data_IF_318037617110
#
_entry.id   IF_318037617110
#
_cell.length_a   1.000
_cell.length_b   1.000
_cell.length_c   1.000
_cell.angle_alpha   90.00
_cell.angle_beta   90.00
_cell.angle_gamma   90.00
#
_symmetry.space_group_name_H-M   'P 1'
#
loop_
_entity.id
_entity.type
_entity.pdbx_description
1 polymer ?
#
# COMPACT_ATOMS: atom_id res chain seq x y z
N UNK A 1 -65.58 -44.36 17.87
CA UNK A 1 -64.64 -45.56 18.28
C UNK A 1 -63.17 -45.07 18.35
N UNK A 2 -62.78 -44.69 19.45
CA UNK A 2 -61.34 -44.02 19.19
C UNK A 2 -59.70 -44.81 19.49
N UNK A 3 -59.36 -44.87 18.11
CA UNK A 3 -58.10 -45.83 18.56
C UNK A 3 -57.21 -45.43 19.36
N UNK A 4 -57.52 -46.00 20.49
CA UNK A 4 -55.70 -46.01 21.51
C UNK A 4 -54.39 -46.27 20.54
N UNK A 5 -54.01 -44.99 20.47
CA UNK A 5 -52.42 -45.20 19.53
C UNK A 5 -51.80 -45.87 20.89
N UNK A 6 -50.96 -46.97 20.80
CA UNK A 6 -50.17 -47.32 21.29
C UNK A 6 -48.77 -46.41 21.30
N UNK A 7 -48.65 -45.74 21.62
CA UNK A 7 -47.36 -44.91 22.27
C UNK A 7 -46.06 -46.12 22.55
N UNK A 8 -45.34 -46.30 21.93
CA UNK A 8 -44.23 -47.28 21.26
C UNK A 8 -43.11 -46.31 22.82
N UNK A 9 -42.85 -46.48 24.06
CA UNK A 9 -42.51 -45.28 24.82
C UNK A 9 -40.19 -45.98 23.79
N UNK A 10 -39.77 -44.79 23.87
CA UNK A 10 -38.27 -44.87 23.20
C UNK A 10 -37.63 -45.96 23.78
N UNK A 11 -36.44 -46.76 23.68
CA UNK A 11 -35.60 -47.38 24.36
C UNK A 11 -34.42 -45.98 24.67
N UNK A 12 -33.87 -46.48 25.75
CA UNK A 12 -32.38 -45.83 26.71
C UNK A 12 -31.67 -46.22 25.61
N UNK A 13 -31.42 -47.07 24.73
CA UNK A 13 -30.49 -47.71 23.91
C UNK A 13 -30.83 -46.40 22.57
N UNK A 14 -31.84 -46.52 22.04
CA UNK A 14 -32.27 -45.21 21.31
C UNK A 14 -31.61 -43.91 21.02
N UNK A 15 -32.10 -43.75 22.57
CA UNK A 15 -31.77 -42.26 22.56
C UNK A 15 -30.17 -41.85 23.06
N UNK A 16 -29.71 -43.08 23.35
CA UNK A 16 -28.04 -42.85 23.08
C UNK A 16 -27.49 -43.22 21.97
N UNK A 17 -28.12 -43.61 21.15
CA UNK A 17 -27.62 -43.90 19.75
C UNK A 17 -28.01 -42.46 18.75
N UNK A 18 -28.92 -41.97 19.01
CA UNK A 18 -29.13 -41.00 18.89
C UNK A 18 -28.54 -39.57 19.18
N UNK A 19 -28.36 -39.58 20.51
CA UNK A 19 -27.17 -38.46 20.84
C UNK A 19 -25.97 -38.79 20.90
N UNK A 20 -24.97 -39.89 20.22
CA UNK A 20 -24.18 -40.38 19.75
C UNK A 20 -23.93 -39.92 18.25
N UNK A 21 -24.77 -39.82 17.25
CA UNK A 21 -25.00 -39.96 16.06
C UNK A 21 -25.13 -37.88 16.22
N UNK A 22 -25.94 -37.75 16.55
CA UNK A 22 -25.95 -35.66 16.86
C UNK A 22 -24.49 -35.41 17.27
N UNK A 23 -24.30 -35.84 17.91
CA UNK A 23 -22.98 -35.65 18.90
C UNK A 23 -21.40 -35.47 17.36
N UNK A 24 -21.37 -36.67 17.26
CA UNK A 24 -20.59 -36.11 16.22
C UNK A 24 -20.96 -35.82 14.96
N UNK A 25 -22.17 -35.33 14.70
CA UNK A 25 -23.03 -34.39 13.53
C UNK A 25 -22.35 -32.99 14.09
N UNK A 26 -22.86 -32.43 15.05
CA UNK A 26 -22.31 -31.28 15.80
C UNK A 26 -21.05 -30.93 15.77
N UNK A 27 -20.13 -32.30 16.30
CA UNK A 27 -19.02 -31.84 16.51
C UNK A 27 -18.29 -31.46 14.91
N UNK A 28 -18.43 -32.67 13.79
CA UNK A 28 -18.26 -32.41 12.61
C UNK A 28 -19.14 -31.19 11.61
N UNK A 29 -19.65 -30.11 11.53
CA UNK A 29 -20.07 -28.96 11.54
C UNK A 29 -19.01 -27.88 12.41
N UNK A 30 -19.28 -28.61 13.51
CA UNK A 30 -18.15 -26.84 14.45
C UNK A 30 -16.78 -27.04 14.02
N UNK A 31 -15.99 -28.46 13.34
CA UNK A 31 -14.72 -28.41 12.54
C UNK A 31 -14.99 -27.63 11.25
N UNK A 32 -16.32 -27.40 10.47
CA UNK A 32 -16.07 -26.99 9.20
C UNK A 32 -16.18 -25.60 9.19
N UNK A 33 -16.71 -25.00 10.52
CA UNK A 33 -16.77 -23.67 10.48
C UNK A 33 -15.64 -23.06 11.22
N UNK A 34 -15.10 -23.83 12.30
CA UNK A 34 -13.28 -23.12 12.23
C UNK A 34 -12.32 -23.00 11.19
N UNK A 35 -12.53 -24.35 10.71
CA UNK A 35 -11.97 -24.34 9.03
C UNK A 35 -12.22 -22.91 8.16
N UNK A 36 -13.64 -22.86 8.15
CA UNK A 36 -14.03 -21.86 7.49
C UNK A 36 -13.50 -20.55 7.43
N UNK A 37 -14.16 -20.24 9.72
CA UNK A 37 -13.02 -18.99 10.08
C UNK A 37 -12.24 -18.62 9.82
N UNK A 38 -11.13 -19.81 9.78
CA UNK A 38 -9.65 -19.33 9.35
C UNK A 38 -9.10 -19.29 8.32
N UNK A 39 -10.00 -19.82 7.38
CA UNK A 39 -9.95 -19.14 5.68
C UNK A 39 -10.06 -17.65 5.54
N UNK A 40 -11.43 -17.62 5.96
CA UNK A 40 -11.91 -16.81 5.93
C UNK A 40 -10.95 -15.59 6.25
N UNK A 41 -10.22 -15.70 7.53
CA UNK A 41 -9.09 -14.52 8.03
C UNK A 41 -7.87 -14.41 7.45
N UNK A 42 -7.71 -15.76 6.84
CA UNK A 42 -6.06 -15.42 5.96
C UNK A 42 -6.92 -14.69 4.67
N UNK A 43 -8.32 -15.11 4.15
CA UNK A 43 -8.03 -14.53 2.98
C UNK A 43 -8.05 -12.87 2.95
N UNK A 44 -8.83 -12.43 4.58
CA UNK A 44 -9.11 -10.83 4.19
C UNK A 44 -7.74 -10.28 4.82
N UNK A 45 -6.98 -10.94 5.51
CA UNK A 45 -5.38 -10.37 5.30
C UNK A 45 -4.61 -10.58 4.36
N UNK A 46 -4.67 -11.13 3.26
CA UNK A 46 -3.96 -11.07 2.19
C UNK A 46 -4.86 -9.80 1.45
N UNK A 47 -5.92 -9.60 1.22
CA UNK A 47 -6.60 -8.65 0.66
C UNK A 47 -6.35 -6.88 0.81
N UNK A 48 -6.19 -7.53 2.49
CA UNK A 48 -5.78 -6.20 3.12
C UNK A 48 -4.29 -5.75 2.52
N UNK A 49 -2.97 -6.57 2.50
CA UNK A 49 -1.88 -6.58 1.88
C UNK A 49 -2.07 -5.91 0.60
N UNK A 50 -2.86 -6.45 -0.56
CA UNK A 50 -2.68 -6.39 -1.39
C UNK A 50 -2.98 -4.92 -2.18
N UNK A 51 -4.42 -4.76 -1.05
CA UNK A 51 -4.80 -3.49 -1.74
C UNK A 51 -4.00 -2.02 -1.30
N UNK A 52 -3.27 -2.48 0.24
CA UNK A 52 -1.86 -1.56 0.21
C UNK A 52 -0.64 -0.99 -0.85
N UNK A 53 -0.24 -2.28 -1.01
CA UNK A 53 0.84 -2.73 -2.04
C UNK A 53 0.17 -1.50 -3.64
N UNK A 54 -1.46 -1.81 -3.79
CA UNK A 54 -1.51 -1.30 -4.49
C UNK A 54 -1.53 0.30 -4.72
N UNK A 55 -2.23 0.81 -3.51
CA UNK A 55 -2.57 1.78 -2.82
C UNK A 55 -1.35 2.85 -3.36
N UNK A 56 -0.20 1.88 -2.51
CA UNK A 56 1.20 2.55 -2.93
C UNK A 56 1.85 2.86 -3.84
N UNK A 57 1.44 2.00 -4.79
CA UNK A 57 2.08 1.83 -6.08
C UNK A 57 1.53 2.94 -7.30
N UNK A 58 0.29 3.38 -7.16
CA UNK A 58 -0.55 4.11 -8.04
C UNK A 58 -0.40 5.66 -7.11
N UNK A 59 -0.25 5.43 -5.85
CA UNK A 59 0.45 7.11 -5.79
C UNK A 59 1.24 7.23 -5.93
N UNK A 60 2.25 6.83 -5.80
CA UNK A 60 3.95 6.83 -6.41
C UNK A 60 3.90 7.42 -7.78
N UNK A 61 3.34 6.45 -8.33
CA UNK A 61 2.85 6.41 -10.30
C UNK A 61 2.65 7.48 -10.31
N UNK A 62 1.17 7.94 -10.05
CA UNK A 62 0.36 8.98 -10.14
C UNK A 62 1.49 10.66 -10.21
N UNK A 63 2.48 10.64 -8.92
CA UNK A 63 3.45 11.70 -8.95
C UNK A 63 5.04 11.53 -9.83
N UNK A 64 5.11 10.35 -9.98
CA UNK A 64 6.27 10.01 -10.96
C UNK A 64 5.77 10.40 -12.21
N UNK A 65 4.53 10.40 -12.43
CA UNK A 65 4.41 10.58 -14.42
C UNK A 65 4.22 11.99 -14.30
N UNK A 66 4.53 12.58 -13.32
CA UNK A 66 4.17 14.29 -13.23
C UNK A 66 5.91 15.08 -13.45
N UNK A 67 6.73 14.06 -12.97
CA UNK A 67 8.11 14.54 -12.77
C UNK A 67 8.78 14.36 -13.98
N UNK A 68 10.36 15.19 -13.88
CA UNK A 68 11.26 15.23 -14.87
C UNK A 68 12.31 13.76 -14.75
N UNK A 69 13.00 13.49 -15.51
CA UNK A 69 13.62 12.55 -14.87
C UNK A 69 14.86 13.18 -14.62
N UNK A 70 15.29 14.64 -15.22
CA UNK A 70 16.38 15.41 -14.58
C UNK A 70 16.50 15.47 -12.91
N UNK A 71 15.52 15.92 -12.37
CA UNK A 71 15.19 16.06 -11.09
C UNK A 71 14.92 14.80 -10.23
N UNK A 72 15.38 14.09 -10.30
CA UNK A 72 15.36 12.28 -9.90
C UNK A 72 16.72 12.44 -9.02
N UNK A 73 16.21 11.69 -7.75
CA UNK A 73 17.66 11.52 -6.84
C UNK A 73 18.36 10.26 -7.86
N UNK A 74 19.94 9.67 -7.55
CA UNK A 74 20.35 8.53 -8.23
C UNK A 74 20.12 8.09 -7.44
N UNK A 75 19.19 6.75 -8.32
CA UNK A 75 18.78 5.76 -7.57
C UNK A 75 19.93 4.50 -7.54
N UNK A 76 20.97 4.56 -8.35
CA UNK A 76 22.15 3.78 -7.64
C UNK A 76 22.70 3.50 -6.23
N UNK A 77 22.88 5.13 -5.72
CA UNK A 77 23.32 5.20 -4.28
C UNK A 77 22.54 5.30 -3.57
N UNK A 78 21.13 5.65 -3.59
CA UNK A 78 19.84 5.69 -2.65
C UNK A 78 18.70 5.10 -2.97
N UNK A 79 18.49 3.53 -3.49
CA UNK A 79 17.77 2.78 -3.57
C UNK A 79 16.10 2.83 -2.50
N UNK A 80 16.21 3.26 -1.18
CA UNK A 80 15.65 2.92 -0.58
C UNK A 80 14.39 4.06 -0.64
N UNK A 81 14.91 5.25 -1.06
CA UNK A 81 14.11 6.76 -0.91
C UNK A 81 14.17 7.37 -2.93
N UNK A 82 12.57 8.18 -2.69
CA UNK A 82 12.39 8.36 -4.56
C UNK A 82 12.47 9.88 -4.21
N UNK A 83 14.04 10.46 -4.53
CA UNK A 83 13.44 12.37 -4.01
C UNK A 83 13.14 12.89 -5.50
N UNK A 84 12.46 14.11 -5.98
CA UNK A 84 12.10 14.70 -7.24
C UNK A 84 11.17 15.68 -7.20
N UNK A 85 11.52 16.71 -8.20
CA UNK A 85 10.44 17.72 -8.05
C UNK A 85 9.22 17.61 -8.47
N UNK A 86 8.22 17.95 -8.54
CA UNK A 86 6.84 18.36 -8.80
C UNK A 86 6.32 19.68 -9.19
N UNK A 87 5.61 19.55 -10.28
CA UNK A 87 5.53 21.23 -10.97
C UNK A 87 3.47 21.43 -9.98
N UNK A 88 3.37 20.63 -9.04
CA UNK A 88 2.16 20.72 -8.37
C UNK A 88 2.35 21.87 -7.22
N UNK A 89 1.71 22.94 -6.74
CA UNK A 89 2.24 23.55 -5.76
C UNK A 89 1.75 22.50 -4.29
N UNK A 90 2.85 23.25 -3.33
CA UNK A 90 2.56 22.75 -1.72
C UNK A 90 1.11 22.11 -1.75
N UNK A 91 0.25 21.22 -0.84
CA UNK A 91 -0.95 21.16 -0.64
C UNK A 91 -1.47 22.59 0.07
N UNK A 92 -0.68 23.14 1.02
CA UNK A 92 -1.47 24.00 1.65
C UNK A 92 -1.86 25.26 0.97
N UNK A 93 -1.31 25.31 -0.53
CA UNK A 93 -2.02 26.35 -1.36
C UNK A 93 -3.40 26.12 -2.28
N UNK A 94 -4.27 26.67 -2.23
CA UNK A 94 -5.40 27.12 -2.50
C UNK A 94 -4.95 26.42 -4.24
N UNK A 95 -5.74 25.92 -4.99
CA UNK A 95 -5.42 24.90 -6.49
C UNK A 95 -3.83 24.70 -6.60
N UNK A 96 -3.75 23.83 -5.57
CA UNK A 96 -2.68 23.05 -5.54
C UNK A 96 -1.82 21.93 -6.97
N UNK A 97 -3.37 21.94 -7.38
CA UNK A 97 -3.40 20.99 -8.50
C UNK A 97 -3.21 21.50 -10.39
N UNK A 98 -2.92 23.32 -10.05
CA UNK A 98 -3.19 23.98 -10.99
C UNK A 98 -1.80 23.79 -11.82
N UNK A 99 -1.39 23.66 -12.62
CA UNK A 99 0.41 24.05 -13.38
C UNK A 99 0.23 25.75 -13.59
N UNK A 100 0.96 26.07 -12.66
CA UNK A 100 1.72 27.61 -13.82
C UNK A 100 2.46 27.21 -14.34
N UNK A 101 2.61 28.28 -15.39
CA UNK A 101 3.68 28.72 -16.07
C UNK A 101 3.70 29.93 -16.40
N UNK A 102 5.62 29.98 -16.80
CA UNK A 102 5.97 31.37 -16.79
C UNK A 102 5.51 32.55 -17.57
N UNK A 103 5.97 33.60 -17.48
CA UNK A 103 5.61 34.49 -18.95
C UNK A 103 6.43 34.33 -20.16
N UNK A 104 6.73 33.38 -20.26
CA UNK A 104 7.23 32.64 -21.82
C UNK A 104 6.76 31.12 -22.04
N UNK A 105 5.63 30.58 -21.08
CA UNK A 105 4.91 29.35 -21.71
C UNK A 105 5.89 28.18 -20.72
N UNK A 106 6.89 28.34 -19.91
CA UNK A 106 7.51 27.34 -19.32
C UNK A 106 6.64 27.16 -18.25
N UNK A 107 6.74 25.52 -17.85
CA UNK A 107 5.82 24.95 -16.24
C UNK A 107 6.98 25.49 -15.58
N UNK A 108 6.09 25.61 -14.32
CA UNK A 108 7.11 26.05 -12.87
C UNK A 108 7.29 24.84 -12.08
N UNK A 109 8.33 24.55 -11.30
CA UNK A 109 8.94 24.01 -10.58
C UNK A 109 8.48 24.47 -9.22
N UNK A 110 7.48 23.71 -7.98
CA UNK A 110 7.09 24.20 -7.15
C UNK A 110 7.38 23.67 -5.62
N UNK A 111 8.39 22.69 -5.87
CA UNK A 111 7.74 21.40 -4.44
C UNK A 111 8.91 20.48 -5.20
N UNK A 112 9.71 19.84 -3.66
CA UNK A 112 10.30 18.43 -3.62
C UNK A 112 8.87 17.47 -3.31
N UNK A 113 9.30 16.08 -3.83
CA UNK A 113 8.38 15.26 -3.07
C UNK A 113 9.58 14.03 -3.03
N UNK A 114 9.45 13.81 -1.38
CA UNK A 114 9.96 12.27 -1.50
C UNK A 114 9.13 11.09 -0.98
N UNK A 115 9.07 9.66 -1.22
CA UNK A 115 8.97 8.79 -0.61
C UNK A 115 9.79 7.97 -0.13
N UNK A 116 9.19 7.46 1.01
CA UNK A 116 10.21 6.53 2.01
C UNK A 116 9.64 5.62 2.63
N UNK A 117 10.46 4.56 3.38
CA UNK A 117 9.61 3.40 4.44
C UNK A 117 10.21 4.18 5.65
N UNK A 118 9.03 4.38 6.40
CA UNK A 118 8.68 4.43 7.83
C UNK A 118 9.54 3.21 8.59
N UNK A 119 10.78 2.24 8.92
CA UNK A 119 10.79 1.29 9.34
C UNK A 119 9.99 0.81 11.04
N UNK A 120 9.66 2.21 11.67
CA UNK A 120 9.06 2.19 12.67
C UNK A 120 7.82 1.65 12.54
N UNK A 121 6.94 2.12 12.00
CA UNK A 121 5.23 2.05 11.76
C UNK A 121 5.34 0.69 10.47
N UNK A 122 6.21 0.74 10.06
CA UNK A 122 6.02 -0.33 8.47
C UNK A 122 5.14 0.22 7.39
N UNK A 123 5.56 1.78 7.38
CA UNK A 123 4.51 2.65 6.69
C UNK A 123 5.39 3.37 5.58
N UNK A 124 4.55 3.08 4.26
CA UNK A 124 5.28 4.26 3.21
C UNK A 124 4.60 5.95 3.26
N UNK A 125 5.54 6.54 3.58
CA UNK A 125 5.43 7.88 3.82
C UNK A 125 5.79 8.92 2.90
N UNK A 126 5.11 9.57 2.42
CA UNK A 126 5.23 10.97 1.29
C UNK A 126 5.58 12.28 2.19
N UNK A 127 6.10 12.79 2.09
CA UNK A 127 6.86 14.10 2.24
C UNK A 127 7.05 15.20 1.19
N UNK A 128 6.70 16.51 1.36
CA UNK A 128 6.56 17.68 0.41
C UNK A 128 7.31 18.74 1.19
N UNK A 129 8.25 19.10 0.92
CA UNK A 129 9.08 20.37 0.44
C UNK A 129 8.57 21.49 -0.29
N UNK A 130 8.59 22.79 0.25
CA UNK A 130 8.19 23.67 -1.16
C UNK A 130 9.85 23.96 -1.38
N UNK A 131 9.89 24.25 -2.95
CA UNK A 131 10.92 25.20 -3.71
C UNK A 131 10.28 26.64 -3.80
N UNK A 132 11.25 27.20 -3.36
CA UNK A 132 11.16 28.65 -3.14
C UNK A 132 12.43 29.41 -3.40
N UNK A 133 12.46 30.31 -4.47
CA UNK A 133 11.47 30.33 -5.23
C UNK A 133 11.21 29.21 -6.34
N UNK A 134 10.32 29.23 -6.84
CA UNK A 134 9.73 28.38 -7.99
C UNK A 134 10.79 28.57 -9.18
N UNK A 135 10.81 27.48 -9.63
CA UNK A 135 11.94 27.63 -10.87
C UNK A 135 11.42 27.00 -12.40
N UNK A 136 11.67 27.94 -13.63
CA UNK A 136 11.36 27.32 -15.06
C UNK A 136 11.41 25.90 -15.26
N UNK A 137 12.70 25.44 -15.03
CA UNK A 137 13.45 24.16 -15.32
C UNK A 137 13.23 23.54 -14.23
N UNK A 138 13.47 22.16 -14.62
CA UNK A 138 13.40 20.66 -13.57
C UNK A 138 14.95 21.17 -12.78
N UNK A 139 14.80 20.79 -11.05
CA UNK A 139 16.16 21.10 -10.79
C UNK A 139 16.79 20.04 -10.23
N UNK A 140 17.85 20.22 -10.56
CA UNK A 140 18.48 19.24 -10.77
C UNK A 140 19.28 19.05 -9.75
N UNK A 141 19.55 19.14 -8.47
CA UNK A 141 19.88 18.90 -7.11
C UNK A 141 19.12 18.52 -5.87
N UNK A 142 18.61 17.20 -5.78
CA UNK A 142 17.39 17.14 -4.89
C UNK A 142 17.70 17.63 -3.18
N UNK A 143 17.29 17.75 -2.56
CA UNK A 143 17.60 18.18 -0.69
C UNK A 143 17.86 16.54 -0.44
N UNK A 144 18.96 16.50 0.51
CA UNK A 144 19.23 15.32 1.51
C UNK A 144 17.87 14.74 1.94
N UNK A 145 17.86 13.62 2.06
CA UNK A 145 16.87 12.68 2.87
C UNK A 145 16.50 13.39 4.30
N UNK A 146 17.69 13.80 4.77
CA UNK A 146 17.42 14.28 6.35
C UNK A 146 16.78 15.98 6.26
N UNK A 147 16.17 16.46 5.18
CA UNK A 147 15.61 17.45 5.24
C UNK A 147 13.93 17.00 4.82
N UNK A 148 13.69 15.68 4.59
CA UNK A 148 12.42 15.15 4.58
C UNK A 148 12.17 14.39 5.82
N UNK A 149 13.19 13.54 6.77
CA UNK A 149 12.58 12.92 7.71
C UNK A 149 12.23 13.78 8.76
N UNK A 150 12.87 14.80 9.02
CA UNK A 150 12.40 16.54 9.91
C UNK A 150 11.28 16.73 9.85
N UNK A 151 10.62 16.93 8.49
CA UNK A 151 9.09 17.03 8.16
C UNK A 151 7.84 16.52 8.78
N UNK A 152 7.22 17.49 9.87
CA UNK A 152 6.15 17.61 10.53
C UNK A 152 4.86 17.78 9.76
N UNK A 153 3.36 17.00 10.42
CA UNK A 153 2.46 17.80 9.85
C UNK A 153 1.91 17.89 8.53
N UNK A 154 1.16 18.92 8.15
CA UNK A 154 0.95 18.74 7.05
C UNK A 154 1.15 18.59 5.76
N UNK A 155 3.02 18.40 5.34
CA UNK A 155 3.82 18.20 4.58
C UNK A 155 3.94 16.75 4.44
N UNK A 156 4.11 16.09 5.60
CA UNK A 156 4.25 14.52 5.83
C UNK A 156 2.66 13.86 5.80
N UNK A 157 2.59 12.87 5.04
CA UNK A 157 1.55 11.80 4.94
C UNK A 157 1.94 10.47 4.66
N UNK A 158 1.14 9.55 5.21
CA UNK A 158 1.46 8.01 5.33
C UNK A 158 0.57 7.74 4.19
N UNK A 159 0.91 7.07 2.96
CA UNK A 159 0.30 7.00 1.88
C UNK A 159 -0.12 5.40 1.93
N UNK A 160 0.29 4.52 2.63
CA UNK A 160 0.10 3.01 2.69
C UNK A 160 0.72 2.42 4.13
N UNK A 161 0.34 1.24 4.50
CA UNK A 161 0.50 0.93 6.28
C UNK A 161 0.93 -0.65 5.58
N UNK A 162 1.42 -1.05 6.68
CA UNK A 162 1.87 -2.69 6.52
C UNK A 162 3.25 -2.90 5.11
N UNK A 163 4.02 -2.10 4.96
CA UNK A 163 5.11 -2.04 4.22
C UNK A 163 6.26 -2.09 4.51
N UNK A 164 6.88 -3.76 4.16
CA UNK A 164 8.01 -4.20 4.89
C UNK A 164 9.27 -3.95 4.23
N UNK A 165 9.23 -3.37 2.72
CA UNK A 165 10.40 -3.08 2.12
C UNK A 165 9.50 -1.90 0.92
N UNK A 166 10.52 -1.15 0.73
CA UNK A 166 10.16 -0.09 -0.35
C UNK A 166 11.49 0.10 -0.98
N UNK A 167 11.63 -0.21 -2.29
CA UNK A 167 13.26 0.14 -2.89
C UNK A 167 12.89 0.32 -4.61
N UNK A 168 13.61 1.61 -4.98
CA UNK A 168 13.94 2.07 -6.31
C UNK A 168 15.16 1.75 -7.02
N UNK A 169 14.69 1.16 -8.61
CA UNK A 169 15.64 0.83 -9.31
C UNK A 169 15.79 1.81 -10.70
N UNK A 170 16.83 2.12 -11.41
CA UNK A 170 16.74 2.24 -12.68
C UNK A 170 15.97 0.98 -13.25
N UNK A 171 14.76 1.55 -14.28
CA UNK A 171 14.32 0.62 -14.46
C UNK A 171 15.02 -0.12 -16.00
N UNK A 172 14.57 -1.26 -16.14
CA UNK A 172 15.42 -2.32 -17.29
C UNK A 172 15.13 -2.14 -18.35
N UNK A 173 13.81 -1.97 -18.64
CA UNK A 173 12.59 -2.13 -19.89
C UNK A 173 12.47 -1.02 -20.12
N UNK A 174 12.09 0.34 -19.68
CA UNK A 174 12.32 1.45 -19.99
C UNK A 174 13.61 2.41 -19.73
N UNK A 175 14.16 2.98 -21.08
CA UNK A 175 15.28 3.41 -20.74
C UNK A 175 14.58 5.00 -20.10
N UNK A 176 15.30 5.30 -19.23
CA UNK A 176 14.78 6.50 -17.83
C UNK A 176 13.21 6.37 -17.34
N UNK A 177 13.29 4.77 -16.92
CA UNK A 177 12.01 4.89 -16.36
C UNK A 177 12.45 4.88 -14.67
N UNK A 178 11.54 4.17 -13.95
CA UNK A 178 11.91 3.78 -12.38
C UNK A 178 10.80 3.02 -12.12
N UNK A 179 11.68 1.73 -11.77
CA UNK A 179 11.61 0.69 -11.21
C UNK A 179 11.20 0.73 -9.43
N UNK A 180 10.04 0.70 -9.51
CA UNK A 180 9.57 0.78 -7.98
C UNK A 180 8.81 -0.28 -7.27
N UNK A 181 9.84 -0.89 -6.23
CA UNK A 181 9.37 -2.44 -5.69
C UNK A 181 8.80 -2.17 -4.25
N UNK A 182 7.17 -2.48 -3.67
CA UNK A 182 6.86 -2.60 -2.53
C UNK A 182 6.37 -3.73 -2.00
N UNK A 183 7.19 -4.23 -0.86
CA UNK A 183 6.72 -5.33 -0.13
C UNK A 183 6.25 -4.73 1.35
N UNK A 184 4.80 -5.85 0.97
CA UNK A 184 3.74 -5.75 1.83
C UNK A 184 3.62 -7.21 3.09
N UNK A 185 3.75 -6.83 4.00
CA UNK A 185 3.50 -7.62 4.92
C UNK A 185 2.38 -7.48 6.22
N UNK A 186 1.55 -8.71 6.37
CA UNK A 186 0.90 -8.55 7.51
C UNK A 186 0.71 -9.95 8.45
N UNK A 187 1.07 -10.17 9.82
CA UNK A 187 0.86 -11.17 10.74
C UNK A 187 -0.38 -11.84 10.78
N UNK A 188 -0.23 -12.90 10.48
CA UNK A 188 -2.09 -14.08 10.66
C UNK A 188 -1.62 -14.58 11.71
N UNK A 189 -2.59 -14.74 12.73
CA UNK A 189 -2.35 -15.18 14.28
C UNK A 189 -1.13 -15.64 15.06
N UNK A 190 -0.43 -14.50 14.96
CA UNK A 190 0.86 -14.31 15.43
C UNK A 190 2.15 -15.24 15.02
N UNK A 191 1.91 -16.11 14.19
CA UNK A 191 3.04 -17.36 13.67
C UNK A 191 2.89 -16.91 12.23
N UNK A 192 2.39 -16.85 11.61
CA UNK A 192 2.40 -16.64 9.40
C UNK A 192 2.64 -15.56 9.36
N UNK A 193 3.61 -14.93 8.79
CA UNK A 193 3.37 -13.67 7.93
C UNK A 193 2.74 -13.85 6.22
N UNK A 194 1.83 -13.50 5.91
CA UNK A 194 1.62 -13.06 4.53
C UNK A 194 2.70 -11.73 4.21
N UNK A 195 3.78 -12.09 2.98
CA UNK A 195 4.34 -11.42 2.25
C UNK A 195 3.92 -10.87 1.01
N UNK A 196 3.45 -9.94 0.50
CA UNK A 196 2.87 -9.35 -0.85
C UNK A 196 4.21 -8.48 -1.69
N UNK A 197 4.95 -9.22 -2.63
CA UNK A 197 5.87 -8.18 -3.30
C UNK A 197 5.17 -7.93 -4.65
N UNK A 198 4.93 -6.43 -4.76
CA UNK A 198 4.51 -5.65 -6.40
C UNK A 198 5.34 -4.63 -6.71
N UNK A 199 5.71 -4.68 -7.81
CA UNK A 199 6.64 -4.36 -8.90
C UNK A 199 5.77 -3.74 -9.89
N UNK A 200 6.32 -1.94 -10.11
CA UNK A 200 5.85 -1.77 -11.31
C UNK A 200 7.10 -0.52 -11.87
N UNK A 201 6.86 -0.65 -12.53
CA UNK A 201 7.66 0.35 -13.73
C UNK A 201 7.43 1.46 -14.37
N UNK A 202 7.41 3.13 -14.17
CA UNK A 202 6.89 4.05 -14.46
C UNK A 202 8.24 4.90 -15.03
N UNK A 203 7.67 5.68 -16.66
CA UNK A 203 8.16 7.02 -17.12
C UNK A 203 7.48 7.90 -16.58
N UNK A 204 8.93 8.42 -16.03
CA UNK A 204 8.75 10.05 -15.78
C UNK A 204 8.38 10.64 -17.13
N UNK A 205 7.95 12.02 -16.97
CA UNK A 205 7.70 12.65 -18.01
C UNK A 205 9.10 13.11 -18.67
N UNK A 206 9.60 12.72 -19.83
CA UNK A 206 10.66 13.40 -20.28
C UNK A 206 9.91 14.59 -21.06
N UNK A 207 10.45 15.69 -20.63
CA UNK A 207 10.50 17.07 -21.42
C UNK A 207 11.54 17.12 -22.72
N UNK A 208 11.10 17.20 -23.51
CA UNK A 208 12.42 17.60 -24.67
C UNK A 208 13.44 18.28 -24.98
#
# INVERSE_FOLDING_TARGET
MPRIHKSHAFSVVEMMVALSLMGFLLAGIYGLLTLGMRHAREADVFETVHSQALIALAKMRQEVTLTSYASLNDLSTAPDHLIFASPQRTLDTSNHQVFTYDGTGNLEWHKWVCFFRDPTENTVVRVELPLSPATNAPPTNPPPLADFTVATGKDRRTIARNCSALSFENGTAVLGSVRMTVETSKLVNSEDRTMLRLIDDVKPRNEP
#
